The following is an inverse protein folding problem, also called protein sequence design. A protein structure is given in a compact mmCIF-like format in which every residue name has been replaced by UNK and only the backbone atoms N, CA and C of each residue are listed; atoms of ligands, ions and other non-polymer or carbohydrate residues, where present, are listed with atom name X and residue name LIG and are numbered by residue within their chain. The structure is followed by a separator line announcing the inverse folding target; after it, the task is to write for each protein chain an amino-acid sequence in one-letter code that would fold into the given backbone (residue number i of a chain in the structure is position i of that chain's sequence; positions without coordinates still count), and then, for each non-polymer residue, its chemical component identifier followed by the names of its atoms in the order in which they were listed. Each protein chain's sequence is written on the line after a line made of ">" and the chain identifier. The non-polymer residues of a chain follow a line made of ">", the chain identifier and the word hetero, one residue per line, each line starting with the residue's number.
data_IF_997744101700
#
_entry.id   IF_997744101700
#
_cell.length_a   1.000
_cell.length_b   1.000
_cell.length_c   1.000
_cell.angle_alpha   90.00
_cell.angle_beta   90.00
_cell.angle_gamma   90.00
#
_symmetry.space_group_name_H-M   'P 1'
#
loop_
_entity.id
_entity.type
_entity.pdbx_description
1 polymer ?
#
# COMPACT_ATOMS: atom_id res chain seq x y z
N UNK A 1 42.87 21.69 -12.96
CA UNK A 1 41.63 20.84 -13.02
C UNK A 1 40.63 21.88 -12.82
N UNK A 2 39.61 22.23 -13.49
CA UNK A 2 38.22 22.60 -12.87
C UNK A 2 37.40 21.66 -12.89
N UNK A 3 37.03 20.79 -11.80
CA UNK A 3 35.42 20.38 -11.58
C UNK A 3 34.05 20.99 -12.12
N UNK A 4 33.69 20.33 -13.20
CA UNK A 4 32.19 20.56 -13.46
C UNK A 4 31.29 20.76 -12.75
N UNK A 5 30.65 21.65 -12.53
CA UNK A 5 29.29 21.79 -11.75
C UNK A 5 28.28 21.37 -12.91
N UNK A 6 27.77 20.08 -12.68
CA UNK A 6 26.77 19.89 -13.03
C UNK A 6 25.49 21.10 -13.64
N UNK A 7 25.00 21.57 -14.17
CA UNK A 7 23.73 22.09 -13.68
C UNK A 7 22.59 21.56 -13.15
N UNK A 8 22.26 21.79 -12.03
CA UNK A 8 20.96 21.26 -11.39
C UNK A 8 19.85 21.30 -12.72
N UNK A 9 18.99 20.82 -13.03
CA UNK A 9 17.79 20.78 -14.01
C UNK A 9 16.96 21.80 -13.40
N UNK A 10 16.35 22.50 -14.09
CA UNK A 10 15.22 23.66 -14.20
C UNK A 10 14.17 23.32 -12.86
N UNK A 11 13.62 23.93 -12.20
CA UNK A 11 12.61 24.04 -11.25
C UNK A 11 11.59 23.46 -11.91
N UNK A 12 10.86 22.32 -12.30
CA UNK A 12 9.71 22.37 -13.10
C UNK A 12 8.77 23.36 -12.37
N UNK A 13 7.71 23.89 -13.37
CA UNK A 13 6.81 24.77 -13.17
C UNK A 13 5.75 24.35 -12.35
N UNK A 14 4.82 24.88 -11.52
CA UNK A 14 4.04 24.50 -10.41
C UNK A 14 2.81 23.87 -11.25
N UNK A 15 3.06 22.10 -11.37
CA UNK A 15 1.42 22.05 -12.05
C UNK A 15 0.56 21.79 -11.25
N UNK A 16 0.82 22.92 -10.05
CA UNK A 16 0.02 22.24 -9.14
C UNK A 16 -1.44 22.09 -8.64
N UNK A 17 -2.40 22.92 -9.95
CA UNK A 17 -3.70 22.62 -9.89
C UNK A 17 -4.66 22.08 -10.94
N UNK A 18 -3.34 21.18 -11.92
CA UNK A 18 -3.63 19.93 -12.82
C UNK A 18 -3.65 18.85 -12.05
N UNK A 19 -2.69 18.31 -11.15
CA UNK A 19 -2.41 17.34 -10.22
C UNK A 19 -2.95 17.44 -9.39
N UNK A 20 -3.75 18.76 -8.79
CA UNK A 20 -4.64 18.96 -7.56
C UNK A 20 -6.05 18.39 -8.06
N UNK A 21 -6.50 18.37 -9.32
CA UNK A 21 -7.57 18.05 -9.97
C UNK A 21 -7.45 16.90 -10.39
N UNK A 22 -6.71 16.36 -11.06
CA UNK A 22 -6.13 14.63 -11.48
C UNK A 22 -6.46 14.07 -9.49
N UNK A 23 -5.41 14.33 -8.88
CA UNK A 23 -5.82 14.04 -7.44
C UNK A 23 -7.61 13.72 -6.70
N UNK A 24 -7.93 14.99 -7.16
CA UNK A 24 -9.02 14.71 -6.00
C UNK A 24 -10.06 14.36 -7.17
N UNK A 25 -10.11 14.20 -8.75
CA UNK A 25 -10.82 13.39 -9.19
C UNK A 25 -10.48 11.46 -9.02
N UNK A 26 -9.50 11.42 -9.00
CA UNK A 26 -8.98 10.08 -8.80
C UNK A 26 -9.74 9.76 -6.93
N UNK A 27 -9.29 10.75 -6.59
CA UNK A 27 -10.10 10.40 -4.91
C UNK A 27 -11.46 10.04 -4.83
N UNK A 28 -12.53 11.41 -5.66
CA UNK A 28 -13.75 10.79 -5.58
C UNK A 28 -14.12 10.14 -6.23
N UNK A 29 -13.38 9.22 -7.15
CA UNK A 29 -13.59 7.68 -8.16
C UNK A 29 -13.47 6.67 -7.03
N UNK A 30 -12.38 6.83 -6.37
CA UNK A 30 -12.26 5.77 -5.21
C UNK A 30 -13.45 6.00 -4.29
N UNK A 31 -13.85 7.10 -4.15
CA UNK A 31 -14.76 6.84 -2.57
C UNK A 31 -16.32 6.46 -3.52
N UNK A 32 -16.43 6.51 -4.83
CA UNK A 32 -17.35 6.37 -5.40
C UNK A 32 -17.50 4.94 -5.45
N UNK A 33 -16.61 4.25 -5.72
CA UNK A 33 -15.98 3.07 -5.57
C UNK A 33 -16.60 2.09 -4.89
N UNK A 34 -16.09 2.84 -3.66
CA UNK A 34 -15.87 2.00 -1.98
C UNK A 34 -17.54 1.79 -1.79
N UNK A 35 -18.47 3.47 -2.21
CA UNK A 35 -19.67 3.54 -1.65
C UNK A 35 -20.76 3.16 -2.73
N UNK A 36 -20.65 2.34 -3.82
CA UNK A 36 -21.44 1.95 -4.55
C UNK A 36 -21.35 0.12 -4.20
N UNK A 37 -20.47 -0.57 -3.53
CA UNK A 37 -20.47 -1.61 -2.86
C UNK A 37 -19.69 -2.80 -4.48
N UNK A 38 -19.07 -1.77 -5.60
CA UNK A 38 -18.55 -2.80 -6.19
C UNK A 38 -17.63 -3.73 -6.14
N UNK A 39 -16.94 -3.53 -4.92
CA UNK A 39 -16.23 -4.48 -4.63
C UNK A 39 -16.66 -5.72 -4.01
N UNK A 40 -17.69 -5.55 -3.43
CA UNK A 40 -18.48 -6.67 -3.54
C UNK A 40 -19.09 -7.83 -4.65
N UNK A 41 -19.37 -7.11 -5.46
CA UNK A 41 -19.59 -7.65 -6.62
C UNK A 41 -18.56 -8.11 -7.56
N UNK A 42 -17.68 -7.57 -7.59
CA UNK A 42 -15.81 -7.93 -7.58
C UNK A 42 -15.58 -9.52 -6.77
N UNK A 43 -15.82 -9.56 -5.80
CA UNK A 43 -15.43 -10.05 -4.88
C UNK A 43 -16.32 -11.76 -5.10
N UNK A 44 -17.75 -11.39 -5.01
CA UNK A 44 -18.72 -12.60 -5.85
C UNK A 44 -18.50 -13.07 -7.59
N UNK A 45 -17.40 -12.28 -7.97
CA UNK A 45 -17.00 -12.98 -9.72
C UNK A 45 -15.77 -13.82 -8.74
N UNK A 46 -15.03 -13.74 -7.86
CA UNK A 46 -13.48 -14.73 -7.26
C UNK A 46 -14.17 -15.63 -6.25
N UNK A 47 -15.36 -15.36 -5.63
CA UNK A 47 -15.52 -16.41 -5.03
C UNK A 47 -17.33 -16.88 -4.05
N UNK A 48 -17.43 -17.90 -3.93
CA UNK A 48 -18.26 -18.47 -3.94
C UNK A 48 -19.14 -18.59 -2.29
N UNK A 49 -20.08 -18.85 -1.92
CA UNK A 49 -20.42 -19.22 -0.37
C UNK A 49 -19.70 -19.95 0.21
N UNK A 50 -18.41 -21.31 -0.30
CA UNK A 50 -17.85 -21.59 -0.06
C UNK A 50 -16.77 -21.19 0.59
N UNK A 51 -16.36 -19.92 0.02
CA UNK A 51 -15.00 -19.61 0.17
C UNK A 51 -14.93 -18.52 -0.73
N UNK A 52 -13.35 -18.50 -0.98
CA UNK A 52 -12.07 -18.19 -1.87
C UNK A 52 -11.27 -18.99 -2.43
N UNK A 53 -11.59 -20.04 -3.54
CA UNK A 53 -11.12 -20.88 -3.90
C UNK A 53 -9.07 -20.66 -4.11
N UNK A 54 -8.63 -19.45 -4.01
CA UNK A 54 -7.28 -19.43 -4.28
C UNK A 54 -6.64 -19.05 -2.77
N UNK A 55 -8.01 -18.92 -1.94
CA UNK A 55 -7.39 -18.32 -0.44
C UNK A 55 -6.00 -19.02 -0.23
N UNK A 56 -6.14 -20.41 -0.41
CA UNK A 56 -4.70 -21.43 0.32
C UNK A 56 -4.30 -21.83 -0.78
N UNK A 57 -3.66 -20.59 -1.97
CA UNK A 57 -3.15 -21.60 -3.06
C UNK A 57 -1.96 -21.28 -2.47
N UNK A 58 -0.63 -22.31 -2.27
CA UNK A 58 0.50 -22.25 -2.10
C UNK A 58 1.27 -21.18 -2.47
N UNK A 59 1.07 -21.00 -4.56
CA UNK A 59 1.93 -20.14 -4.65
C UNK A 59 1.38 -18.29 -4.43
N UNK A 60 0.28 -18.30 -4.29
CA UNK A 60 -0.54 -16.54 -3.86
C UNK A 60 -0.42 -16.60 -2.39
N UNK A 61 -0.55 -17.58 -1.83
CA UNK A 61 0.03 -17.36 -0.33
C UNK A 61 1.41 -17.36 0.73
N UNK A 62 2.36 -18.18 -0.36
CA UNK A 62 4.11 -18.83 0.17
C UNK A 62 4.73 -17.59 -0.99
N UNK A 63 4.52 -17.90 -1.78
CA UNK A 63 5.81 -16.97 -2.72
C UNK A 63 4.93 -15.47 -3.35
N UNK A 64 3.95 -15.35 -3.76
CA UNK A 64 3.59 -14.20 -3.77
C UNK A 64 3.28 -13.31 -2.44
N UNK A 65 2.59 -13.93 -1.38
CA UNK A 65 2.54 -13.20 -0.30
C UNK A 65 3.42 -12.90 0.74
N UNK A 66 3.87 -14.20 1.27
CA UNK A 66 4.98 -14.25 2.18
C UNK A 66 6.51 -14.04 1.74
N UNK A 67 7.43 -14.72 0.53
CA UNK A 67 8.29 -14.82 0.06
C UNK A 67 8.53 -12.52 -0.85
N UNK A 68 7.54 -12.36 -1.39
CA UNK A 68 7.75 -10.96 -1.70
C UNK A 68 7.61 -10.36 -0.49
N UNK A 69 6.79 -10.29 0.67
CA UNK A 69 7.39 -9.32 1.57
C UNK A 69 8.99 -9.42 2.05
N UNK A 70 8.92 -10.39 2.50
CA UNK A 70 10.96 -11.28 3.09
C UNK A 70 11.66 -10.39 1.90
N UNK A 71 11.38 -10.40 0.74
CA UNK A 71 12.00 -10.09 -0.13
C UNK A 71 11.93 -8.36 -0.01
N UNK A 72 10.80 -7.70 -0.03
CA UNK A 72 10.71 -6.17 0.09
C UNK A 72 11.43 -5.83 1.31
N UNK A 73 11.27 -6.64 2.61
CA UNK A 73 12.03 -5.97 3.94
C UNK A 73 13.64 -6.46 3.57
N UNK A 74 14.57 -7.39 2.82
CA UNK A 74 15.78 -7.31 2.41
C UNK A 74 16.14 -6.38 1.55
N UNK A 75 14.91 -5.66 0.46
CA UNK A 75 15.19 -4.86 -0.67
C UNK A 75 15.42 -3.30 0.76
N UNK A 76 14.74 -2.91 1.32
CA UNK A 76 14.70 -2.14 2.45
C UNK A 76 15.84 -1.92 3.31
N UNK A 77 16.24 -3.08 3.59
CA UNK A 77 17.38 -3.14 4.45
C UNK A 77 18.97 -2.96 3.77
N UNK A 78 19.08 -3.58 1.92
CA UNK A 78 20.18 -3.23 1.24
C UNK A 78 19.50 -1.83 0.99
N UNK A 79 18.70 -0.58 1.16
CA UNK A 79 18.64 0.69 0.79
C UNK A 79 19.32 1.20 1.68
N UNK A 80 18.86 1.07 3.26
CA UNK A 80 19.39 1.35 4.28
C UNK A 80 21.20 1.10 4.40
N UNK A 81 21.44 -0.10 3.95
CA UNK A 81 22.88 -0.37 4.14
C UNK A 81 23.71 0.71 2.93
N UNK A 82 22.87 1.08 1.46
CA UNK A 82 23.30 2.08 0.90
C UNK A 82 23.41 3.83 1.31
N UNK A 83 23.24 3.64 2.75
CA UNK A 83 23.60 4.92 3.31
C UNK A 83 25.11 4.91 3.58
N UNK A 84 25.51 4.27 3.98
CA UNK A 84 27.14 4.03 4.40
C UNK A 84 28.04 3.03 2.83
N UNK A 85 27.30 2.31 2.19
CA UNK A 85 28.23 1.71 1.09
C UNK A 85 26.78 1.80 -0.07
N UNK A 86 27.04 3.15 -0.35
CA UNK A 86 26.74 3.64 -1.98
C UNK A 86 27.01 2.67 -3.02
N UNK A 87 25.82 2.98 -4.03
CA UNK A 87 26.19 1.76 -5.11
C UNK A 87 25.60 1.93 -6.17
N UNK A 88 26.74 2.31 -7.56
CA UNK A 88 25.79 2.72 -8.71
C UNK A 88 25.53 4.06 -8.73
N UNK A 89 23.84 4.41 -9.11
CA UNK A 89 23.47 6.02 -8.76
C UNK A 89 23.38 6.57 -7.70
N UNK A 90 23.23 5.75 -6.82
CA UNK A 90 23.30 6.23 -5.41
C UNK A 90 24.32 6.82 -4.84
N UNK A 91 26.04 6.77 -5.48
CA UNK A 91 26.95 7.49 -5.39
C UNK A 91 26.67 9.59 -5.59
N UNK A 92 25.95 9.64 -6.85
CA UNK A 92 25.54 11.03 -6.44
C UNK A 92 24.44 11.36 -6.00
N UNK A 93 24.00 10.54 -4.59
CA UNK A 93 23.34 11.36 -3.94
C UNK A 93 24.20 12.21 -2.98
N UNK A 94 23.72 12.65 -2.12
CA UNK A 94 24.45 13.45 -0.63
C UNK A 94 23.87 12.09 0.39
N UNK A 95 24.52 12.19 1.39
CA UNK A 95 24.05 11.22 2.39
C UNK A 95 22.68 11.62 3.42
N UNK A 96 22.38 12.87 3.37
CA UNK A 96 21.11 13.32 3.88
C UNK A 96 19.97 12.78 2.60
N UNK A 97 20.16 13.09 1.44
CA UNK A 97 19.20 12.57 1.09
C UNK A 97 18.86 11.03 0.81
N UNK A 98 20.23 10.12 1.18
CA UNK A 98 19.92 9.01 0.95
C UNK A 98 18.89 8.54 2.75
N UNK A 99 19.01 9.04 3.40
CA UNK A 99 18.55 9.03 4.76
C UNK A 99 17.06 9.54 4.68
N UNK A 100 16.80 10.91 3.91
CA UNK A 100 16.09 10.90 3.55
C UNK A 100 14.49 9.89 2.71
N UNK A 101 15.62 9.26 2.16
CA UNK A 101 14.39 8.28 1.11
C UNK A 101 14.34 7.14 2.31
N UNK A 102 15.43 6.83 3.21
CA UNK A 102 15.07 5.54 4.08
C UNK A 102 14.13 5.66 5.08
N UNK A 103 14.07 7.20 5.68
CA UNK A 103 13.22 7.55 6.45
C UNK A 103 11.27 7.50 5.92
N UNK A 104 11.29 8.13 4.82
CA UNK A 104 10.07 8.00 4.15
C UNK A 104 9.67 6.57 3.97
N UNK A 105 10.68 5.74 3.31
CA UNK A 105 10.15 4.62 3.62
C UNK A 105 9.74 3.66 4.84
N UNK A 106 10.46 4.10 5.50
CA UNK A 106 10.01 3.44 7.07
C UNK A 106 8.72 4.50 7.43
N UNK A 107 8.48 5.48 7.46
CA UNK A 107 7.33 6.41 7.44
C UNK A 107 6.06 5.87 7.32
N UNK A 108 6.09 5.52 5.89
CA UNK A 108 5.14 5.05 5.07
C UNK A 108 4.92 3.60 5.61
N UNK A 109 5.74 2.51 5.64
CA UNK A 109 5.32 1.43 6.43
C UNK A 109 4.71 1.36 7.55
N UNK A 110 5.25 2.25 8.58
CA UNK A 110 5.02 2.70 10.15
C UNK A 110 3.67 2.67 9.87
N UNK A 111 3.60 4.43 8.61
CA UNK A 111 2.13 4.42 9.04
C UNK A 111 0.86 3.72 8.75
N UNK A 112 1.20 2.43 6.86
CA UNK A 112 0.17 1.96 6.65
C UNK A 112 -0.02 0.45 7.72
N UNK A 113 1.35 0.21 8.36
CA UNK A 113 1.04 -1.12 9.71
C UNK A 113 0.34 0.06 10.47
N UNK A 114 -0.05 0.91 11.25
CA UNK A 114 -0.34 1.40 12.25
C UNK A 114 -2.13 1.64 11.98
N UNK A 115 -2.22 2.08 10.40
CA UNK A 115 -3.35 2.17 9.86
C UNK A 115 -4.66 1.09 10.19
N UNK A 116 -3.95 -0.16 9.66
CA UNK A 116 -3.86 -1.26 9.45
C UNK A 116 -4.63 -1.96 10.90
N UNK A 117 -3.23 -1.76 11.65
CA UNK A 117 -3.38 -2.39 13.44
C UNK A 117 -4.93 -2.28 13.85
N UNK A 118 -5.48 -0.30 13.35
CA UNK A 118 -6.46 -0.17 14.04
C UNK A 118 -7.71 0.06 12.88
N UNK A 119 -7.65 -0.75 12.01
CA UNK A 119 -8.84 -1.01 11.23
C UNK A 119 -9.77 -1.98 11.51
N UNK A 120 -10.98 -1.86 11.66
CA UNK A 120 -12.12 -2.82 11.93
C UNK A 120 -12.09 -3.29 10.40
N UNK A 121 -11.83 -3.27 9.39
CA UNK A 121 -12.75 -3.81 8.62
C UNK A 121 -11.98 -5.40 8.52
N UNK A 122 -12.59 -6.37 8.38
CA UNK A 122 -11.89 -7.71 8.42
C UNK A 122 -11.85 -8.23 6.78
N UNK A 123 -10.92 -9.01 6.51
CA UNK A 123 -10.77 -9.47 5.14
C UNK A 123 -11.64 -10.35 4.44
N UNK A 124 -11.79 -10.17 3.02
CA UNK A 124 -13.02 -10.54 2.30
C UNK A 124 -13.38 -11.92 2.83
N UNK A 125 -12.52 -13.19 2.66
CA UNK A 125 -12.91 -14.19 2.98
C UNK A 125 -13.38 -14.64 4.52
N UNK A 126 -13.49 -13.48 5.37
CA UNK A 126 -13.97 -13.53 6.83
C UNK A 126 -15.72 -12.98 7.23
N UNK A 127 -15.66 -12.43 5.49
CA UNK A 127 -17.43 -12.12 5.46
C UNK A 127 -18.07 -13.43 5.30
N UNK A 128 -19.64 -12.82 5.96
CA UNK A 128 -20.51 -14.07 6.32
C UNK A 128 -20.91 -14.51 4.19
N UNK A 129 -21.21 -13.63 3.49
CA UNK A 129 -21.10 -13.78 2.05
C UNK A 129 -20.40 -15.28 1.55
N UNK A 130 -19.03 -14.96 2.23
CA UNK A 130 -18.40 -15.90 1.77
C UNK A 130 -17.73 -17.28 2.80
N UNK A 131 -18.91 -17.52 3.94
CA UNK A 131 -18.99 -18.50 4.61
C UNK A 131 -18.00 -18.12 6.24
N UNK A 132 -17.87 -16.55 6.12
CA UNK A 132 -17.20 -16.35 7.48
C UNK A 132 -17.95 -15.42 8.51
N UNK A 133 -17.73 -14.95 9.65
CA UNK A 133 -18.29 -14.31 10.50
C UNK A 133 -18.78 -13.01 10.35
N UNK A 134 -18.50 -12.37 9.96
CA UNK A 134 -17.88 -10.77 9.44
C UNK A 134 -19.03 -10.26 8.46
N UNK A 135 -19.65 -9.28 8.98
CA UNK A 135 -20.47 -8.69 8.19
C UNK A 135 -19.84 -7.54 7.31
N UNK A 136 -20.20 -7.46 5.81
CA UNK A 136 -19.81 -6.38 5.13
C UNK A 136 -20.37 -4.85 5.63
N UNK A 137 -19.07 -4.32 5.78
CA UNK A 137 -19.84 -2.40 6.31
C UNK A 137 -18.71 -1.53 5.80
N UNK A 138 -19.43 -0.94 4.92
CA UNK A 138 -18.66 0.21 3.67
C UNK A 138 -17.40 0.88 4.90
N UNK A 139 -16.59 1.37 4.33
CA UNK A 139 -15.39 1.85 5.00
C UNK A 139 -15.99 3.72 5.41
N UNK A 140 -16.99 3.98 4.48
CA UNK A 140 -17.74 5.55 4.85
C UNK A 140 -18.64 5.04 6.04
N UNK A 141 -19.02 4.12 6.55
CA UNK A 141 -20.18 3.68 7.91
C UNK A 141 -19.27 3.90 9.47
N UNK A 142 -18.53 5.43 9.34
CA UNK A 142 -18.21 5.70 10.54
C UNK A 142 -18.46 4.67 12.10
N UNK A 143 -17.49 4.23 12.82
CA UNK A 143 -18.07 3.89 14.41
C UNK A 143 -18.72 2.11 13.97
N UNK A 144 -19.03 2.04 12.56
CA UNK A 144 -19.78 0.67 12.63
C UNK A 144 -18.70 -0.59 12.88
N UNK A 145 -18.74 -1.87 13.54
CA UNK A 145 -18.00 -2.62 13.50
C UNK A 145 -18.63 -3.93 12.92
N UNK A 146 -17.74 -4.36 12.01
CA UNK A 146 -18.34 -5.71 10.63
C UNK A 146 -17.92 -7.21 11.90
N UNK A 147 -17.76 -7.03 12.96
CA UNK A 147 -18.14 -7.81 14.17
C UNK A 147 -16.61 -9.12 14.06
N UNK A 148 -15.77 -8.99 13.21
CA UNK A 148 -14.52 -9.85 12.70
C UNK A 148 -13.53 -9.40 13.42
N UNK A 149 -12.51 -10.02 12.79
CA UNK A 149 -11.10 -9.82 13.36
C UNK A 149 -10.31 -8.90 13.11
N UNK A 150 -10.56 -7.65 12.12
CA UNK A 150 -10.17 -6.38 11.21
C UNK A 150 -9.34 -6.72 11.16
N UNK A 151 -8.13 -5.96 10.69
CA UNK A 151 -6.92 -5.92 10.15
C UNK A 151 -6.40 -6.44 8.71
N UNK A 152 -7.64 -5.70 7.77
CA UNK A 152 -7.15 -6.28 6.96
C UNK A 152 -7.18 -4.95 5.48
N UNK A 153 -7.61 -4.02 6.22
CA UNK A 153 -7.16 -2.51 5.46
C UNK A 153 -6.41 -1.46 6.19
N UNK A 154 -5.46 -0.96 5.50
CA UNK A 154 -5.28 -0.95 4.06
C UNK A 154 -4.87 -1.86 3.71
N UNK A 155 -4.19 -2.35 2.48
CA UNK A 155 -3.59 -3.39 1.70
C UNK A 155 -1.63 -2.27 2.38
N UNK A 156 -0.63 -3.44 2.58
CA UNK A 156 0.23 -2.98 2.53
C UNK A 156 1.55 -3.56 2.37
#
# INVERSE_FOLDING_TARGET
>A
MPKAKTPFAPVQKPLFLPTALITGAALIGLLMWDASGLDLAVMQGLAHEQGFALRDNWWLAEVLHTRSRQLALVVFLAVMAMIWWPVGWFHALTRWQRIEIVLGIALSLLAISSLKHFSFTSCPWDLQEFGGKARYVSHWTWGARDGGAGHCFPAG
#
